data_IF_877385451242
#
_entry.id   IF_877385451242
#
_cell.length_a   1.000
_cell.length_b   1.000
_cell.length_c   1.000
_cell.angle_alpha   90.00
_cell.angle_beta   90.00
_cell.angle_gamma   90.00
#
_symmetry.space_group_name_H-M   'P 1'
#
loop_
_entity.id
_entity.type
_entity.pdbx_description
1 polymer ?
#
# COMPACT_ATOMS: atom_id res chain seq x y z
N UNK A 1 11.12 17.06 -22.70
CA UNK A 1 10.13 16.80 -22.14
C UNK A 1 8.97 16.50 -21.74
N UNK A 2 8.07 15.86 -23.15
CA UNK A 2 6.87 14.83 -22.93
C UNK A 2 7.53 13.76 -22.88
N UNK A 3 8.74 13.24 -23.42
CA UNK A 3 8.97 11.33 -22.86
C UNK A 3 9.33 11.64 -21.47
N UNK A 4 9.76 12.66 -20.98
CA UNK A 4 10.05 12.83 -19.23
C UNK A 4 8.24 12.22 -18.41
N UNK A 5 7.88 13.44 -18.97
CA UNK A 5 6.53 13.18 -17.82
C UNK A 5 5.52 12.15 -18.60
N UNK A 6 5.78 11.22 -19.98
CA UNK A 6 5.32 10.44 -20.02
C UNK A 6 5.89 9.11 -18.96
N UNK A 7 7.57 8.88 -18.75
CA UNK A 7 8.25 8.08 -18.20
C UNK A 7 7.51 7.80 -16.38
N UNK A 8 7.82 9.52 -16.06
CA UNK A 8 7.11 9.98 -14.68
C UNK A 8 5.54 9.35 -14.53
N UNK A 9 4.95 9.37 -15.41
CA UNK A 9 3.29 8.87 -15.24
C UNK A 9 3.43 6.72 -15.42
N UNK A 10 4.15 6.64 -15.80
CA UNK A 10 4.64 4.79 -16.35
C UNK A 10 5.18 4.90 -14.77
N UNK A 11 5.91 4.81 -14.26
CA UNK A 11 6.30 4.84 -13.02
C UNK A 11 5.52 5.19 -11.50
N UNK A 12 4.99 6.34 -11.26
CA UNK A 12 3.81 6.80 -10.88
C UNK A 12 2.50 5.47 -11.02
N UNK A 13 2.38 5.22 -12.13
CA UNK A 13 1.29 4.07 -12.52
C UNK A 13 1.93 2.63 -11.67
N UNK A 14 2.48 1.86 -11.78
CA UNK A 14 3.48 0.97 -11.78
C UNK A 14 3.55 0.85 -10.19
N UNK A 15 4.01 2.16 -9.52
CA UNK A 15 3.86 2.11 -8.01
C UNK A 15 2.35 2.15 -7.47
N UNK A 16 1.86 2.70 -7.91
CA UNK A 16 0.38 2.75 -7.48
C UNK A 16 -0.50 0.99 -7.79
N UNK A 17 -0.15 0.85 -8.53
CA UNK A 17 -0.29 -1.12 -8.87
C UNK A 17 0.23 -1.77 -8.03
N UNK A 18 1.60 -1.52 -7.27
CA UNK A 18 2.12 -2.35 -6.05
C UNK A 18 1.49 -2.01 -5.13
N UNK A 19 1.04 -0.85 -4.45
CA UNK A 19 0.16 -0.26 -3.47
C UNK A 19 -0.89 -1.01 -3.70
N UNK A 20 -1.98 -1.15 -4.30
CA UNK A 20 -3.06 -1.41 -4.76
C UNK A 20 -3.08 -2.90 -4.28
N UNK A 21 -2.03 -3.92 -4.82
CA UNK A 21 -2.11 -5.26 -4.94
C UNK A 21 -1.16 -5.41 -3.65
N UNK A 22 -0.97 -4.91 -2.68
CA UNK A 22 -0.28 -5.25 -1.41
C UNK A 22 -1.52 -4.45 -0.57
N UNK A 23 -2.21 -3.77 -0.55
CA UNK A 23 -3.59 -3.53 0.08
C UNK A 23 -4.45 -4.84 -0.09
N UNK A 24 -4.69 -5.34 -1.42
CA UNK A 24 -5.75 -6.48 -1.55
C UNK A 24 -5.30 -7.16 -1.00
N UNK A 25 -3.89 -7.96 -1.10
CA UNK A 25 -3.58 -9.09 -0.04
C UNK A 25 -3.80 -8.87 1.51
N UNK A 26 -3.68 -7.85 1.89
CA UNK A 26 -4.46 -7.49 3.23
C UNK A 26 -5.94 -7.45 3.20
N UNK A 27 -6.32 -7.13 2.74
CA UNK A 27 -7.64 -7.11 2.33
C UNK A 27 -8.40 -9.00 2.38
N UNK A 28 -7.65 -9.46 1.39
CA UNK A 28 -7.75 -10.94 1.14
C UNK A 28 -7.52 -11.71 2.64
N UNK A 29 -6.33 -11.47 3.13
CA UNK A 29 -5.71 -12.01 4.64
C UNK A 29 -7.07 -11.68 5.74
N UNK A 30 -7.51 -10.45 5.57
CA UNK A 30 -8.89 -10.18 6.71
C UNK A 30 -9.78 -10.96 6.76
N UNK A 31 -10.31 -10.89 5.39
CA UNK A 31 -11.39 -11.79 4.68
C UNK A 31 -11.25 -13.48 4.83
N UNK A 32 -10.26 -13.81 4.78
CA UNK A 32 -10.09 -15.25 5.51
C UNK A 32 -9.64 -15.15 7.13
N UNK A 33 -9.72 -14.34 7.88
CA UNK A 33 -9.53 -14.24 9.21
C UNK A 33 -8.12 -14.94 9.37
N UNK A 34 -7.13 -14.60 8.68
CA UNK A 34 -6.14 -15.06 9.12
C UNK A 34 -4.97 -14.16 9.72
N UNK A 35 -4.66 -14.08 10.94
CA UNK A 35 -4.42 -12.85 11.28
C UNK A 35 -2.59 -12.71 11.11
N UNK A 36 -2.04 -13.96 11.14
CA UNK A 36 -0.94 -14.08 10.50
C UNK A 36 -0.58 -13.73 9.23
N UNK A 37 -1.06 -14.15 8.04
CA UNK A 37 -0.39 -13.44 6.75
C UNK A 37 -1.26 -12.07 6.95
N UNK A 38 -2.41 -11.66 7.44
CA UNK A 38 -2.61 -10.30 7.47
C UNK A 38 -1.81 -9.15 8.28
N UNK A 39 -0.85 -9.80 9.43
CA UNK A 39 0.36 -9.00 9.88
C UNK A 39 1.02 -9.24 8.73
N UNK A 40 1.44 -10.22 7.89
CA UNK A 40 2.54 -9.99 7.07
C UNK A 40 2.45 -9.36 5.97
N UNK A 41 1.40 -9.73 5.37
CA UNK A 41 0.39 -8.71 4.10
C UNK A 41 0.87 -7.24 4.51
N UNK A 42 0.39 -6.97 5.80
CA UNK A 42 0.55 -5.09 6.52
C UNK A 42 1.87 -4.53 6.67
N UNK A 43 2.52 -5.50 6.88
CA UNK A 43 4.13 -4.98 6.56
C UNK A 43 4.88 -4.55 5.12
N UNK A 44 4.22 -5.75 4.26
CA UNK A 44 4.38 -5.26 2.95
C UNK A 44 3.86 -4.19 2.55
N UNK A 45 2.59 -3.72 2.82
CA UNK A 45 1.90 -2.78 2.32
C UNK A 45 2.53 -1.32 2.82
N UNK A 46 2.54 -1.24 4.04
CA UNK A 46 3.52 -0.55 4.53
C UNK A 46 4.64 -0.23 4.21
N UNK A 47 5.43 -0.89 3.36
CA UNK A 47 6.75 -0.85 2.87
C UNK A 47 6.50 0.05 1.33
N UNK A 48 5.70 -0.64 0.91
CA UNK A 48 5.43 0.22 -0.44
C UNK A 48 4.55 1.63 -0.57
N UNK A 49 4.02 1.60 0.23
CA UNK A 49 3.45 2.90 1.08
C UNK A 49 4.58 3.97 1.17
N UNK A 50 5.33 3.85 1.96
CA UNK A 50 6.51 4.29 2.71
C UNK A 50 7.48 4.52 1.15
N UNK A 51 7.68 3.40 0.22
CA UNK A 51 8.37 4.06 -0.98
C UNK A 51 8.06 4.97 -2.02
N UNK A 52 6.44 4.76 -2.18
CA UNK A 52 6.06 5.71 -2.83
C UNK A 52 5.63 7.20 -2.56
N UNK A 53 5.52 7.24 -1.20
CA UNK A 53 5.67 8.43 -0.33
C UNK A 53 6.83 9.36 -0.56
N UNK A 54 8.17 8.45 -0.65
CA UNK A 54 9.08 8.88 -0.72
C UNK A 54 9.66 9.20 -2.17
N UNK A 55 8.81 8.99 -3.19
CA UNK A 55 9.06 9.15 -4.27
C UNK A 55 7.91 10.28 -5.02
N UNK A 56 7.37 10.90 -3.58
CA UNK A 56 6.40 11.73 -3.79
C UNK A 56 5.13 11.40 -4.79
N UNK A 57 4.58 10.38 -4.64
CA UNK A 57 2.97 10.21 -5.44
C UNK A 57 2.13 9.82 -4.08
N UNK A 58 2.20 9.67 -3.29
CA UNK A 58 1.34 9.47 -2.29
C UNK A 58 1.86 10.76 -1.11
N UNK A 59 1.27 11.47 -0.52
CA UNK A 59 1.15 12.47 0.36
C UNK A 59 1.46 11.88 1.40
N UNK A 60 2.17 12.34 2.72
CA UNK A 60 2.16 11.41 3.76
C UNK A 60 0.99 11.89 4.80
N UNK A 61 0.29 12.14 4.51
CA UNK A 61 -1.32 12.29 5.35
C UNK A 61 -1.97 11.10 4.83
N UNK A 62 -1.98 10.73 3.65
CA UNK A 62 -2.55 10.21 2.70
C UNK A 62 -1.81 8.56 3.12
N UNK A 63 -0.86 8.35 3.21
CA UNK A 63 -0.03 6.96 3.40
C UNK A 63 -0.33 6.86 5.08
N UNK A 64 -0.74 7.61 5.99
CA UNK A 64 -0.84 7.94 7.28
C UNK A 64 -1.86 7.15 7.23
N UNK A 65 -3.16 7.76 6.72
CA UNK A 65 -4.39 7.73 7.15
C UNK A 65 -4.68 6.15 6.13
N UNK A 66 -4.25 5.38 4.97
CA UNK A 66 -4.18 3.75 4.66
C UNK A 66 -3.17 3.02 5.68
N UNK A 67 -1.98 3.04 5.83
CA UNK A 67 -1.69 2.40 7.12
C UNK A 67 -2.30 2.16 8.24
N UNK A 68 -2.98 3.70 9.03
CA UNK A 68 -3.42 3.36 10.06
C UNK A 68 -5.08 2.40 9.79
N UNK A 69 -5.64 2.72 8.72
CA UNK A 69 -7.22 1.62 8.81
C UNK A 69 -6.44 -0.02 8.50
N UNK A 70 -5.46 0.29 7.73
CA UNK A 70 -5.15 -1.81 7.27
C UNK A 70 -4.34 -1.76 9.17
N UNK A 71 -4.07 -1.22 9.53
CA UNK A 71 -3.68 -1.29 10.90
C UNK A 71 -4.90 -1.54 11.97
N UNK A 72 -5.52 -1.13 11.80
CA UNK A 72 -6.83 -1.17 13.00
C UNK A 72 -7.81 -2.29 12.28
N UNK A 73 -7.78 -2.69 10.97
CA UNK A 73 -8.31 -3.81 10.20
C UNK A 73 -7.58 -5.35 10.54
N UNK A 74 -6.41 -5.36 10.61
CA UNK A 74 -5.42 -6.23 11.27
C UNK A 74 -5.94 -6.86 12.50
N UNK A 75 -5.87 -5.47 13.54
CA UNK A 75 -5.86 -5.61 14.92
C UNK A 75 -7.47 -6.11 15.45
N UNK A 76 -8.10 -6.00 14.58
CA UNK A 76 -9.87 -6.43 15.04
C UNK A 76 -9.46 -7.91 14.70
N UNK A 77 -8.91 -8.97 14.03
CA UNK A 77 -8.91 -10.00 13.60
C UNK A 77 -8.58 -10.91 15.34
N UNK A 78 -9.42 -11.63 15.74
CA UNK A 78 -8.95 -12.71 16.79
C UNK A 78 -7.82 -13.77 16.49
#
# INVERSE_FOLDING_TARGET
RILVAEKRAEKNKSVRSRVKTAVKKVDAAIAANDKAAAEAALKAAVSELDKATKKGIYHKNTTARKVSRLTIAVNKLA
#
